data_IF_893285083058
#
_entry.id   IF_893285083058
#
_cell.length_a   1.000
_cell.length_b   1.000
_cell.length_c   1.000
_cell.angle_alpha   90.00
_cell.angle_beta   90.00
_cell.angle_gamma   90.00
#
_symmetry.space_group_name_H-M   'P 1'
#
loop_
_entity.id
_entity.type
_entity.pdbx_description
1 polymer ?
#
# COMPACT_ATOMS: atom_id res chain seq x y z
N UNK A 1 1.07 -10.69 -6.55
CA UNK A 1 0.74 -9.99 -7.60
C UNK A 1 2.20 -9.53 -7.82
N UNK A 2 3.13 -9.66 -8.81
CA UNK A 2 4.38 -9.81 -9.57
C UNK A 2 4.26 -7.97 -10.23
N UNK A 3 5.22 -7.02 -9.35
CA UNK A 3 5.40 -5.90 -10.32
C UNK A 3 6.59 -5.67 -10.96
N UNK A 4 6.37 -5.30 -12.50
CA UNK A 4 7.46 -5.08 -13.20
C UNK A 4 8.13 -3.94 -12.72
N UNK A 5 9.39 -4.30 -13.25
CA UNK A 5 10.95 -3.41 -12.57
C UNK A 5 11.09 -2.30 -13.16
N UNK A 6 10.25 -1.89 -14.51
CA UNK A 6 10.40 -1.14 -15.54
C UNK A 6 9.03 0.11 -15.01
N UNK A 7 8.54 -0.24 -14.15
CA UNK A 7 7.22 0.26 -13.62
C UNK A 7 7.94 1.74 -13.29
N UNK A 8 6.98 2.94 -14.04
CA UNK A 8 7.62 4.16 -13.70
C UNK A 8 6.95 4.48 -12.29
N UNK A 9 7.81 5.64 -11.76
CA UNK A 9 7.30 6.73 -10.51
C UNK A 9 5.92 6.63 -10.48
N UNK A 10 5.37 6.13 -9.42
CA UNK A 10 3.96 7.07 -9.53
C UNK A 10 2.85 6.04 -10.48
N UNK A 11 3.02 4.56 -10.50
CA UNK A 11 2.72 3.64 -11.07
C UNK A 11 1.75 2.87 -9.45
N UNK A 12 0.25 2.68 -9.82
CA UNK A 12 -0.29 1.96 -9.17
C UNK A 12 -0.39 0.58 -8.64
N UNK A 13 0.59 -0.16 -7.83
CA UNK A 13 0.72 -1.12 -7.76
C UNK A 13 -0.41 -2.01 -7.13
N UNK A 14 -1.02 -1.73 -6.20
CA UNK A 14 -1.99 -2.04 -5.28
C UNK A 14 -3.30 -1.26 -4.64
N UNK A 15 -4.67 -1.81 -4.36
CA UNK A 15 -5.82 -0.94 -3.86
C UNK A 15 -5.93 -1.51 -2.81
N UNK A 16 -5.82 -0.62 -1.80
CA UNK A 16 -6.14 -0.98 -0.21
C UNK A 16 -7.61 -0.86 -0.12
N UNK A 17 -8.41 -1.51 0.06
CA UNK A 17 -9.61 -1.07 0.52
C UNK A 17 -9.74 -1.17 2.03
N UNK A 18 -10.02 -0.07 2.46
CA UNK A 18 -10.27 -0.35 3.92
C UNK A 18 -11.82 -0.61 4.29
N UNK A 19 -13.07 -0.93 4.91
CA UNK A 19 -13.91 -1.42 5.50
C UNK A 19 -14.10 -1.12 6.86
N UNK A 20 -14.78 -0.32 7.15
CA UNK A 20 -15.25 0.22 8.29
C UNK A 20 -16.30 -0.56 8.55
N UNK A 21 -16.68 -1.58 9.70
CA UNK A 21 -18.14 -1.75 10.17
C UNK A 21 -19.03 -0.60 10.33
N UNK A 22 -18.71 -0.05 11.23
CA UNK A 22 -19.14 1.48 11.52
C UNK A 22 -19.90 2.54 10.60
N UNK A 23 -21.26 2.56 10.37
CA UNK A 23 -21.57 3.21 9.06
C UNK A 23 -21.59 4.59 9.57
N UNK A 24 -21.14 5.44 9.52
CA UNK A 24 -20.86 6.92 9.62
C UNK A 24 -19.58 7.56 9.67
N UNK A 25 -19.23 9.13 10.22
CA UNK A 25 -18.64 9.68 9.89
C UNK A 25 -17.58 9.34 10.86
N UNK A 26 -17.35 8.37 11.50
CA UNK A 26 -16.21 7.31 12.51
C UNK A 26 -15.36 7.11 11.45
N UNK A 27 -16.07 6.76 10.09
CA UNK A 27 -15.02 5.52 8.87
C UNK A 27 -14.20 6.33 8.91
N UNK A 28 -13.63 7.31 9.21
CA UNK A 28 -12.42 7.65 8.76
C UNK A 28 -11.01 7.00 9.09
N UNK A 29 -10.50 6.33 8.67
CA UNK A 29 -9.18 5.23 8.38
C UNK A 29 -8.15 5.77 7.85
N UNK A 30 -7.01 6.27 9.15
CA UNK A 30 -5.60 6.57 8.13
C UNK A 30 -4.81 5.03 8.05
N UNK A 31 -4.62 5.24 6.46
CA UNK A 31 -3.35 4.35 6.44
C UNK A 31 -2.20 5.17 6.42
N UNK A 32 -0.79 3.94 6.93
CA UNK A 32 0.80 4.61 6.55
C UNK A 32 1.31 3.47 6.58
N UNK A 33 2.49 3.70 5.63
CA UNK A 33 3.42 2.59 5.17
C UNK A 33 4.50 2.80 6.28
N UNK A 34 4.77 1.55 6.97
CA UNK A 34 6.30 1.69 8.07
C UNK A 34 7.32 1.06 7.10
N UNK A 35 8.01 2.47 7.77
CA UNK A 35 9.79 1.97 7.06
C UNK A 35 9.61 3.16 6.10
N UNK A 36 10.87 3.15 5.09
CA UNK A 36 11.36 4.42 4.39
C UNK A 36 11.23 3.22 3.22
N UNK A 37 10.75 3.15 2.54
CA UNK A 37 10.53 2.26 1.39
C UNK A 37 9.95 3.07 -0.04
N UNK A 38 10.78 2.71 -1.18
CA UNK A 38 9.98 3.60 -2.42
C UNK A 38 8.61 3.81 -2.70
N UNK A 39 7.73 3.45 -1.71
CA UNK A 39 6.39 3.56 -2.20
C UNK A 39 5.51 4.45 -1.68
N UNK A 40 4.46 4.85 -1.95
CA UNK A 40 3.63 5.50 -0.81
C UNK A 40 2.65 5.54 -1.14
N UNK A 41 1.43 5.59 -0.17
CA UNK A 41 0.06 5.31 0.13
C UNK A 41 -0.72 6.85 -0.72
N UNK A 42 -1.64 6.86 -1.51
CA UNK A 42 -2.30 7.59 -2.03
C UNK A 42 -4.21 7.48 -1.62
N UNK A 43 -4.47 8.46 -0.67
CA UNK A 43 -5.88 8.53 -0.54
C UNK A 43 -6.69 8.68 -1.90
N UNK A 44 -7.73 7.32 -2.70
CA UNK A 44 -8.22 7.92 -4.22
C UNK A 44 -9.40 7.77 -3.62
N UNK A 45 -10.32 7.52 -2.80
CA UNK A 45 -11.70 7.29 -2.66
C UNK A 45 -12.15 7.01 -1.35
N UNK A 46 -13.28 7.20 -0.46
CA UNK A 46 -14.45 6.59 0.92
C UNK A 46 -13.54 5.31 1.45
N UNK A 47 -12.36 5.51 2.07
CA UNK A 47 -11.30 4.37 2.77
C UNK A 47 -10.46 3.71 1.93
N UNK A 48 -10.25 4.09 0.83
CA UNK A 48 -9.14 3.50 -0.44
C UNK A 48 -8.30 4.37 -0.80
N UNK A 49 -7.31 3.40 -0.33
CA UNK A 49 -5.82 3.64 -0.51
C UNK A 49 -5.04 3.19 -1.88
N UNK A 50 -4.56 3.94 -2.85
CA UNK A 50 -3.68 3.21 -3.87
C UNK A 50 -1.97 3.69 -3.54
N UNK A 51 -1.60 2.02 -3.34
CA UNK A 51 -0.19 1.81 -3.23
C UNK A 51 0.88 2.31 -4.38
N UNK A 52 1.16 3.12 -3.89
CA UNK A 52 2.10 3.92 -5.44
C UNK A 52 3.75 3.77 -5.61
N UNK A 53 4.11 3.64 -6.29
CA UNK A 53 5.88 3.51 -5.85
C UNK A 53 5.90 5.26 -6.61
N UNK A 54 7.05 4.91 -5.51
CA UNK A 54 7.58 6.48 -5.70
C UNK A 54 9.15 7.04 -6.28
N UNK A 55 9.79 6.01 -6.15
CA UNK A 55 10.69 5.53 -7.26
C UNK A 55 10.37 4.71 -8.02
N UNK A 56 11.65 4.23 -8.72
CA UNK A 56 12.02 3.10 -9.52
C UNK A 56 12.09 1.84 -8.87
N UNK A 57 11.77 0.92 -9.02
CA UNK A 57 12.13 -0.45 -8.34
C UNK A 57 12.93 -1.30 -9.28
N UNK A 58 13.73 -1.70 -8.66
CA UNK A 58 15.35 -2.19 -9.28
C UNK A 58 15.39 -3.64 -8.44
N UNK A 59 14.65 -4.65 -9.69
CA UNK A 59 15.06 -6.05 -9.03
C UNK A 59 16.43 -6.52 -9.02
N UNK A 60 17.50 -6.20 -9.77
CA UNK A 60 18.72 -6.51 -9.16
C UNK A 60 18.90 -5.97 -7.76
N UNK A 61 19.01 -5.09 -7.48
CA UNK A 61 18.93 -4.39 -5.89
C UNK A 61 18.11 -4.80 -4.96
N UNK A 62 16.55 -4.99 -5.20
CA UNK A 62 16.34 -5.52 -4.14
C UNK A 62 15.10 -6.18 -4.80
N UNK A 63 14.82 -7.54 -5.05
CA UNK A 63 14.15 -8.52 -5.53
C UNK A 63 12.42 -8.82 -5.02
N UNK A 64 12.49 -8.31 -3.25
CA UNK A 64 11.16 -8.31 -3.03
C UNK A 64 11.50 -6.91 -1.88
N UNK A 65 9.78 -6.24 -1.76
CA UNK A 65 9.90 -5.27 -0.84
C UNK A 65 8.74 -5.72 0.16
N UNK A 66 9.53 -5.43 1.56
CA UNK A 66 8.07 -5.85 2.48
C UNK A 66 7.64 -4.99 3.08
N UNK A 67 6.59 -4.50 2.09
CA UNK A 67 5.67 -3.17 2.85
C UNK A 67 4.79 -3.39 3.56
N UNK A 68 5.17 -2.98 5.20
CA UNK A 68 4.08 -3.09 5.96
C UNK A 68 3.40 -1.86 6.32
N UNK A 69 1.37 -1.97 5.99
CA UNK A 69 1.04 -1.03 6.67
C UNK A 69 0.15 -0.88 7.77
N UNK A 70 0.04 0.17 8.26
CA UNK A 70 -0.89 0.60 9.78
C UNK A 70 -1.81 0.97 9.37
N UNK A 71 -3.08 0.71 9.21
CA UNK A 71 -4.44 1.14 9.38
C UNK A 71 -4.87 1.55 10.85
N UNK A 72 -5.11 3.04 10.92
CA UNK A 72 -5.85 3.44 12.13
C UNK A 72 -7.58 3.67 12.33
N UNK A 73 -8.41 3.12 13.01
CA UNK A 73 -9.56 3.72 12.40
C UNK A 73 -9.48 5.14 13.52
N UNK A 74 -10.60 6.20 13.28
CA UNK A 74 -10.60 7.00 14.49
C UNK A 74 -11.79 6.48 15.27
N UNK A 75 -12.47 5.89 15.82
CA UNK A 75 -13.18 5.18 16.82
C UNK A 75 -12.76 5.49 18.27
N UNK A 76 -13.91 5.08 19.08
CA UNK A 76 -13.23 4.81 20.44
C UNK A 76 -14.26 4.12 21.30
N UNK A 77 -13.37 3.16 21.19
CA UNK A 77 -11.87 3.30 21.94
C UNK A 77 -11.03 2.89 20.08
N UNK A 78 -10.62 3.58 19.56
CA UNK A 78 -9.64 3.31 18.27
C UNK A 78 -8.98 2.13 18.36
N UNK A 79 -9.19 1.48 16.89
CA UNK A 79 -8.49 -0.02 16.48
C UNK A 79 -7.10 0.33 16.04
N UNK A 80 -6.39 -0.19 15.93
CA UNK A 80 -5.17 -0.47 14.78
C UNK A 80 -5.10 -1.61 14.29
N UNK A 81 -4.73 -2.03 13.07
CA UNK A 81 -4.94 -3.63 12.04
C UNK A 81 -3.36 -2.87 11.07
N UNK A 82 -2.44 -4.02 10.88
CA UNK A 82 -1.18 -4.08 10.44
C UNK A 82 -2.07 -4.98 9.25
N UNK A 83 -1.20 -4.39 8.16
CA UNK A 83 -0.88 -5.84 6.89
C UNK A 83 0.22 -5.73 6.58
N UNK A 84 1.23 -6.59 6.22
CA UNK A 84 2.20 -7.06 5.96
C UNK A 84 2.23 -7.36 4.32
N UNK A 85 2.68 -6.72 3.36
CA UNK A 85 2.50 -7.51 2.21
C UNK A 85 3.77 -7.55 1.48
N UNK A 86 3.80 -8.51 1.39
CA UNK A 86 5.72 -9.08 0.67
C UNK A 86 4.88 -8.55 -0.87
N UNK A 87 5.81 -7.80 -1.81
CA UNK A 87 5.57 -7.01 -3.19
C UNK A 87 6.95 -7.64 -3.39
N UNK A 88 6.49 -8.68 -4.36
CA UNK A 88 7.99 -9.35 -5.44
C UNK A 88 8.00 -8.96 -7.13
N UNK A 89 8.69 -7.57 -7.04
CA UNK A 89 9.41 -7.27 -8.28
C UNK A 89 9.30 -8.46 -9.15
N UNK A 90 9.02 -8.48 -10.37
CA UNK A 90 8.87 -9.56 -11.72
C UNK A 90 9.73 -8.85 -12.76
N UNK A 91 10.39 -9.79 -13.10
CA UNK A 91 10.64 -9.13 -14.51
C UNK A 91 9.67 -8.68 -15.24
N UNK A 92 9.74 -7.33 -16.02
CA UNK A 92 8.87 -7.00 -16.91
C UNK A 92 8.17 -8.27 -17.96
N UNK A 93 8.45 -9.47 -17.77
CA UNK A 93 8.80 -9.92 -18.97
C UNK A 93 7.97 -11.87 -18.58
N UNK A 94 7.38 -11.30 -17.58
CA UNK A 94 6.86 -12.88 -16.68
C UNK A 94 5.49 -12.38 -17.33
N UNK A 95 4.87 -13.76 -18.18
CA UNK A 95 3.32 -13.60 -18.58
C UNK A 95 2.31 -14.51 -18.76
#
# INVERSE_FOLDING_TARGET
NPIPEDSVPSTVIAVINVRDRDSGDNGEVTCNIDGDLPFRLEPSSENTYKLLTASALDREKVPAYNVTITARDRGSPALSSRAALVLEVSDVNDN
#
